data_IF_686578900359
#
_entry.id   IF_686578900359
#
_cell.length_a   1.000
_cell.length_b   1.000
_cell.length_c   1.000
_cell.angle_alpha   90.00
_cell.angle_beta   90.00
_cell.angle_gamma   90.00
#
_symmetry.space_group_name_H-M   'P 1'
#
loop_
_entity.id
_entity.type
_entity.pdbx_description
1 polymer ?
#
# COMPACT_ATOMS: atom_id res chain seq x y z
N UNK A 1 -11.02 -12.51 25.37
CA UNK A 1 -11.04 -13.19 24.18
C UNK A 1 -9.71 -13.30 23.32
N UNK A 2 -9.18 -14.19 23.09
CA UNK A 2 -7.57 -13.55 21.87
C UNK A 2 -8.52 -13.59 20.50
N UNK A 3 -8.54 -11.68 20.04
CA UNK A 3 -9.05 -11.41 18.58
C UNK A 3 -8.35 -12.70 17.90
N UNK A 4 -9.42 -13.22 16.97
CA UNK A 4 -8.78 -14.23 15.70
C UNK A 4 -8.15 -13.33 15.01
N UNK A 5 -7.31 -14.11 14.28
CA UNK A 5 -6.16 -13.84 13.47
C UNK A 5 -7.24 -13.30 12.37
N UNK A 6 -6.80 -12.68 11.37
CA UNK A 6 -7.90 -12.06 10.21
C UNK A 6 -7.93 -12.95 8.86
N UNK A 7 -8.73 -13.20 8.80
CA UNK A 7 -8.80 -14.52 7.49
C UNK A 7 -8.17 -13.48 6.05
N UNK A 8 -7.81 -12.99 5.61
CA UNK A 8 -7.43 -12.15 5.09
C UNK A 8 -6.55 -10.95 5.37
N UNK A 9 -4.86 -11.03 4.76
CA UNK A 9 -4.22 -10.38 5.04
C UNK A 9 -3.67 -9.91 4.20
N UNK A 10 -3.55 -8.61 3.61
CA UNK A 10 -2.74 -8.10 1.98
C UNK A 10 -1.95 -6.88 2.34
N UNK A 11 -0.54 -7.71 1.85
CA UNK A 11 0.42 -6.59 1.50
C UNK A 11 0.17 -5.85 0.27
N UNK A 12 0.14 -4.70 0.97
CA UNK A 12 0.06 -3.32 -0.23
C UNK A 12 1.54 -2.45 -0.29
N UNK A 13 2.09 -2.05 -1.36
CA UNK A 13 3.12 -0.71 -1.70
C UNK A 13 2.48 0.26 -1.80
N UNK A 14 3.45 0.95 -0.68
CA UNK A 14 3.21 2.53 -0.55
C UNK A 14 2.63 3.20 -2.19
N UNK A 15 3.02 3.09 -3.16
CA UNK A 15 2.86 3.81 -4.39
C UNK A 15 1.59 3.08 -5.10
N UNK A 16 1.18 1.73 -4.98
CA UNK A 16 0.03 1.10 -5.34
C UNK A 16 -1.03 2.10 -4.31
N UNK A 17 -0.86 2.45 -3.18
CA UNK A 17 -2.10 2.99 -2.11
C UNK A 17 -2.27 4.22 -2.73
N UNK A 18 -0.84 4.80 -3.08
CA UNK A 18 -1.10 6.57 -2.69
C UNK A 18 -0.20 6.84 -4.11
N UNK A 19 -0.70 8.29 -4.41
CA UNK A 19 -0.20 8.59 -5.96
C UNK A 19 0.97 9.05 -5.02
N UNK A 20 2.29 9.04 -5.53
CA UNK A 20 3.91 9.59 -5.34
C UNK A 20 4.62 9.65 -6.14
N UNK A 21 3.64 9.65 -8.24
CA UNK A 21 4.47 10.36 -9.25
C UNK A 21 5.20 11.60 -9.17
N UNK A 22 4.98 12.60 -8.37
CA UNK A 22 5.22 13.89 -8.24
C UNK A 22 6.78 13.92 -7.31
N UNK A 23 6.78 13.05 -6.32
CA UNK A 23 7.73 12.45 -5.26
C UNK A 23 9.01 11.37 -6.01
N UNK A 24 8.48 10.83 -6.94
CA UNK A 24 9.23 9.79 -7.97
C UNK A 24 10.36 10.77 -8.97
N UNK A 25 9.32 11.67 -9.85
CA UNK A 25 10.23 12.42 -10.42
C UNK A 25 11.49 13.26 -9.73
N UNK A 26 10.94 13.85 -8.48
CA UNK A 26 11.94 14.16 -7.80
C UNK A 26 13.65 13.22 -7.59
N UNK A 27 13.00 11.90 -6.64
CA UNK A 27 14.09 10.95 -7.26
C UNK A 27 14.63 10.98 -8.28
N UNK A 28 14.13 10.72 -9.64
CA UNK A 28 14.82 10.59 -10.89
C UNK A 28 15.52 11.38 -11.50
N UNK A 29 14.88 12.86 -11.16
CA UNK A 29 15.61 14.17 -11.54
C UNK A 29 16.97 15.05 -10.66
N UNK A 30 17.02 14.97 -8.99
CA UNK A 30 17.85 15.25 -8.42
C UNK A 30 18.52 14.05 -7.83
N UNK A 31 17.88 12.55 -7.63
CA UNK A 31 18.53 11.60 -7.06
C UNK A 31 17.94 11.79 -4.83
N UNK A 32 18.52 10.76 -4.44
CA UNK A 32 17.64 10.31 -3.14
C UNK A 32 17.95 11.84 -2.13
N UNK A 33 19.11 12.38 -1.98
CA UNK A 33 18.77 13.35 -0.81
C UNK A 33 17.70 14.50 -0.94
N UNK A 34 17.37 14.82 -2.24
CA UNK A 34 16.33 15.42 -2.81
C UNK A 34 14.92 15.22 -2.60
N UNK A 35 14.80 13.94 -2.74
CA UNK A 35 13.65 13.36 -2.52
C UNK A 35 13.25 13.07 -1.11
N UNK A 36 14.81 12.73 0.10
CA UNK A 36 14.16 12.84 1.25
C UNK A 36 14.02 14.31 1.60
N UNK A 37 14.57 15.02 1.18
CA UNK A 37 14.03 16.40 1.45
C UNK A 37 12.65 16.97 1.23
N UNK A 38 12.26 16.44 0.25
CA UNK A 38 11.20 16.39 -0.36
C UNK A 38 9.48 15.94 -0.08
N UNK A 39 10.38 15.03 0.91
CA UNK A 39 9.01 13.82 1.54
C UNK A 39 9.63 14.93 2.86
N UNK A 40 10.16 15.13 3.25
CA UNK A 40 10.33 15.53 4.59
C UNK A 40 8.66 17.22 4.83
N UNK A 41 9.57 18.06 3.83
CA UNK A 41 9.16 19.36 3.43
C UNK A 41 7.55 19.56 3.45
N UNK A 42 7.13 18.13 2.94
CA UNK A 42 6.03 18.02 2.26
C UNK A 42 4.75 17.07 2.87
N UNK A 43 5.84 16.45 4.49
CA UNK A 43 5.25 15.37 4.99
C UNK A 43 3.73 15.69 6.04
N UNK A 44 3.05 17.27 5.64
CA UNK A 44 1.72 17.28 5.94
C UNK A 44 1.11 18.10 4.98
N UNK A 45 1.30 17.55 3.60
CA UNK A 45 0.68 17.37 2.61
C UNK A 45 -0.04 16.15 2.49
N UNK A 46 -1.53 15.72 1.92
CA UNK A 46 -2.25 14.37 2.10
C UNK A 46 -1.85 14.04 0.52
N UNK A 47 -1.15 12.83 0.54
CA UNK A 47 -1.21 12.13 -0.91
C UNK A 47 -2.53 11.80 -1.43
N UNK A 48 -2.51 12.34 -3.14
CA UNK A 48 -3.75 11.51 -3.71
C UNK A 48 -4.03 10.26 -3.51
N UNK A 49 -5.09 9.90 -3.79
CA UNK A 49 -5.35 7.92 -4.24
C UNK A 49 -4.48 7.55 -4.95
N UNK A 50 -3.97 6.41 -4.41
CA UNK A 50 -3.42 5.56 -5.75
C UNK A 50 -3.97 4.40 -6.62
N UNK A 51 -3.81 3.74 -6.94
CA UNK A 51 -4.30 3.04 -8.28
C UNK A 51 -4.97 1.68 -7.61
N UNK A 52 -4.79 1.31 -5.82
CA UNK A 52 -5.17 0.59 -5.20
C UNK A 52 -6.27 1.06 -4.00
N UNK A 53 -6.20 2.51 -4.29
CA UNK A 53 -6.52 3.38 -2.95
C UNK A 53 -8.07 2.23 -2.61
N UNK A 54 -8.88 2.75 -3.69
CA UNK A 54 -10.40 2.31 -3.79
C UNK A 54 -10.60 0.79 -3.45
N UNK A 55 -9.59 0.00 -3.88
CA UNK A 55 -9.59 -1.14 -3.77
C UNK A 55 -9.22 -1.88 -2.24
N UNK A 56 -8.40 -1.00 -1.40
CA UNK A 56 -8.35 -0.97 -0.10
C UNK A 56 -9.01 -0.81 0.60
N UNK A 57 -9.72 0.79 0.04
CA UNK A 57 -11.01 0.72 1.33
C UNK A 57 -12.61 0.05 1.26
N UNK A 58 -12.39 -0.53 -0.01
CA UNK A 58 -14.06 -1.73 -0.19
C UNK A 58 -13.24 -3.02 0.93
N UNK A 59 -12.28 -2.96 0.77
CA UNK A 59 -11.32 -4.70 1.72
C UNK A 59 -12.14 -4.24 3.31
N UNK A 60 -10.86 -2.95 3.69
CA UNK A 60 -11.97 -2.71 4.52
C UNK A 60 -12.49 -2.63 5.45
N UNK A 61 -13.64 -1.95 4.49
CA UNK A 61 -15.04 -1.64 4.51
C UNK A 61 -15.95 -2.93 5.18
N UNK A 62 -15.08 -4.04 4.57
CA UNK A 62 -15.73 -5.70 4.95
C UNK A 62 -16.07 -5.66 6.21
N UNK A 63 -14.55 -5.09 7.36
CA UNK A 63 -14.73 -5.20 8.50
C UNK A 63 -15.85 -4.33 9.29
N UNK A 64 -15.64 -2.87 8.83
CA UNK A 64 -17.55 -2.66 9.17
C UNK A 64 -18.78 -3.31 9.09
N UNK A 65 -18.82 -3.52 7.65
CA UNK A 65 -19.72 -4.45 7.42
C UNK A 65 -20.29 -5.85 8.45
N UNK A 66 -19.22 -6.61 8.69
CA UNK A 66 -19.00 -7.72 9.34
C UNK A 66 -18.78 -7.42 10.66
N UNK A 67 -18.69 -6.07 11.44
CA UNK A 67 -18.33 -5.99 12.43
C UNK A 67 -17.21 -7.10 13.40
N UNK A 68 -16.14 -6.92 12.50
CA UNK A 68 -15.64 -8.20 12.77
C UNK A 68 -14.31 -7.90 11.68
N UNK A 69 -13.08 -8.06 12.96
CA UNK A 69 -11.57 -8.35 12.06
C UNK A 69 -10.88 -9.06 10.81
N UNK A 70 -12.14 -8.80 9.68
CA UNK A 70 -11.76 -10.20 9.07
C UNK A 70 -10.66 -10.09 7.96
N UNK A 71 -10.17 -8.41 7.60
CA UNK A 71 -9.39 -8.11 6.76
C UNK A 71 -8.45 -7.27 7.31
N UNK A 72 -7.02 -7.89 7.13
CA UNK A 72 -5.85 -6.92 7.34
C UNK A 72 -4.91 -6.32 6.02
N UNK A 73 -5.08 -5.04 5.98
CA UNK A 73 -3.79 -4.43 5.31
C UNK A 73 -2.63 -4.07 5.79
N UNK A 74 -1.59 -4.61 5.07
CA UNK A 74 -0.38 -4.19 5.95
C UNK A 74 0.56 -3.15 4.40
N UNK A 75 1.11 -2.18 5.03
CA UNK A 75 1.96 -1.21 4.35
C UNK A 75 3.11 -1.83 4.06
N UNK A 76 3.78 -2.08 2.87
CA UNK A 76 5.25 -2.96 2.27
C UNK A 76 5.94 -1.62 1.57
N UNK A 77 6.44 -0.70 1.89
CA UNK A 77 7.30 0.32 1.46
C UNK A 77 8.69 0.29 1.35
N UNK A 78 9.34 0.46 -0.13
CA UNK A 78 10.71 1.15 -0.25
C UNK A 78 10.97 2.23 0.61
N UNK A 79 10.04 2.76 0.65
CA UNK A 79 11.10 4.03 1.38
C UNK A 79 11.61 3.80 2.74
N UNK A 80 12.33 5.00 2.65
CA UNK A 80 12.95 4.91 4.54
C UNK A 80 12.02 5.76 5.42
N UNK A 81 12.57 5.14 6.48
CA UNK A 81 11.26 5.33 8.04
C UNK A 81 10.95 6.95 7.94
N UNK A 82 12.43 8.12 7.95
CA UNK A 82 12.48 9.04 7.73
C UNK A 82 11.38 9.94 6.69
N UNK A 83 11.39 8.91 5.85
CA UNK A 83 10.25 9.25 4.23
C UNK A 83 9.07 9.08 4.48
N UNK A 84 8.76 8.04 5.41
CA UNK A 84 7.15 7.22 5.80
C UNK A 84 6.21 8.24 6.54
N UNK A 85 6.45 9.33 6.92
CA UNK A 85 5.79 10.15 7.57
C UNK A 85 4.65 10.91 7.05
N UNK A 86 4.81 11.17 5.81
CA UNK A 86 3.62 11.78 5.07
C UNK A 86 2.50 10.55 4.65
N UNK A 87 3.35 9.16 4.17
CA UNK A 87 2.51 8.03 3.81
C UNK A 87 1.58 7.95 5.49
N UNK A 88 1.89 7.99 6.52
CA UNK A 88 1.46 7.54 7.74
C UNK A 88 0.38 8.92 7.69
N UNK A 89 0.60 10.46 7.76
CA UNK A 89 -0.70 11.06 7.94
C UNK A 89 -1.32 11.06 7.09
N UNK A 90 -1.20 10.47 5.39
CA UNK A 90 -2.36 10.36 4.83
C UNK A 90 -3.22 9.41 4.95
N UNK A 91 -2.68 8.39 5.47
CA UNK A 91 -3.40 7.22 6.09
C UNK A 91 -4.11 7.29 6.99
N UNK A 92 -3.97 8.09 7.83
CA UNK A 92 -4.91 8.73 9.56
C UNK A 92 -5.48 9.83 8.69
N UNK A 93 -5.52 10.67 7.61
CA UNK A 93 -6.29 11.66 6.66
C UNK A 93 -7.55 11.03 6.23
N UNK A 94 -7.22 9.75 5.37
CA UNK A 94 -8.75 9.28 4.73
C UNK A 94 -8.59 8.11 6.08
N UNK A 95 -8.41 7.68 7.14
CA UNK A 95 -9.48 7.08 8.08
C UNK A 95 -9.14 5.78 7.48
N UNK A 96 -8.07 5.33 7.17
CA UNK A 96 -7.49 4.21 6.61
C UNK A 96 -7.22 3.09 8.13
N UNK A 97 -7.88 2.32 7.93
CA UNK A 97 -7.03 0.61 9.89
C UNK A 97 -6.36 0.20 8.96
N UNK A 98 -5.04 0.99 8.83
CA UNK A 98 -3.75 0.37 8.09
C UNK A 98 -2.98 0.72 9.73
N UNK A 99 -2.28 -0.61 10.02
CA UNK A 99 -1.60 -0.34 11.76
C UNK A 99 -0.44 -0.92 11.94
N UNK A 100 -0.15 -1.98 10.28
CA UNK A 100 1.48 -2.69 10.60
C UNK A 100 1.99 -2.35 9.27
N UNK A 101 3.37 -1.23 9.03
CA UNK A 101 3.90 -1.40 7.82
C UNK A 101 5.23 -1.51 8.19
N UNK A 102 5.86 -1.64 7.09
CA UNK A 102 7.26 -1.65 6.93
C UNK A 102 8.35 -0.86 5.93
N UNK A 103 9.33 -0.76 6.47
CA UNK A 103 9.87 0.36 5.09
C UNK A 103 10.82 -0.27 5.21
N UNK A 104 11.32 -0.62 3.93
CA UNK A 104 12.81 -0.98 3.34
C UNK A 104 13.92 -0.48 2.65
N UNK A 105 13.90 0.18 3.04
CA UNK A 105 15.21 1.58 2.90
C UNK A 105 15.35 1.68 1.12
N UNK A 106 14.50 1.47 0.14
CA UNK A 106 15.30 0.98 -0.91
C UNK A 106 15.13 -0.40 -1.88
N UNK A 107 15.31 -1.56 -0.73
CA UNK A 107 14.91 -2.89 -1.12
C UNK A 107 13.89 -3.13 -1.10
N UNK A 108 13.38 -4.36 -2.23
CA UNK A 108 12.16 -5.09 -2.05
C UNK A 108 11.90 -5.84 -1.08
N UNK A 109 10.53 -5.35 -1.18
CA UNK A 109 9.46 -5.54 0.38
C UNK A 109 9.16 -7.10 0.60
N UNK A 110 9.56 -8.08 -0.49
CA UNK A 110 8.54 -9.37 -1.18
C UNK A 110 9.17 -10.11 0.37
N UNK A 111 10.43 -10.04 1.30
CA UNK A 111 10.92 -10.96 2.30
C UNK A 111 9.70 -10.45 3.73
N UNK A 112 9.28 -9.69 3.73
CA UNK A 112 8.49 -8.86 4.76
C UNK A 112 7.19 -9.67 4.52
N UNK A 113 6.33 -10.17 3.50
CA UNK A 113 4.88 -10.67 3.22
C UNK A 113 4.60 -12.01 3.84
N UNK A 114 5.65 -12.67 3.79
CA UNK A 114 5.57 -13.65 4.78
C UNK A 114 5.54 -13.59 5.95
N UNK A 115 6.60 -13.10 6.54
CA UNK A 115 6.70 -12.58 7.97
C UNK A 115 5.62 -12.08 8.90
N UNK A 116 5.21 -11.15 8.06
CA UNK A 116 3.62 -10.80 7.92
C UNK A 116 2.51 -11.50 8.58
N UNK A 117 2.64 -12.51 7.70
CA UNK A 117 1.55 -13.65 7.23
C UNK A 117 0.64 -12.96 6.06
N UNK A 118 0.97 -12.54 5.11
CA UNK A 118 0.33 -11.48 3.84
C UNK A 118 0.10 -13.03 3.03
N UNK A 119 -0.88 -12.72 2.57
CA UNK A 119 -1.70 -13.90 1.78
C UNK A 119 -1.29 -13.81 0.02
N UNK A 120 -1.50 -12.17 -0.08
CA UNK A 120 -1.43 -11.42 -1.29
C UNK A 120 -0.51 -10.21 -0.96
N UNK A 121 0.38 -10.12 -1.92
CA UNK A 121 0.93 -9.14 -2.27
C UNK A 121 0.48 -8.13 -3.80
N UNK A 122 0.43 -6.81 -3.42
CA UNK A 122 -0.05 -6.18 -4.60
C UNK A 122 1.07 -4.98 -4.49
N UNK A 123 1.07 -4.95 -5.64
CA UNK A 123 2.57 -3.28 -6.22
C UNK A 123 2.28 -3.09 -7.18
N UNK A 124 2.85 -1.60 -7.97
CA UNK A 124 2.95 -1.22 -8.69
C UNK A 124 4.08 -1.51 -9.27
N UNK A 125 5.39 -2.06 -8.48
CA UNK A 125 6.85 -2.39 -9.00
C UNK A 125 6.50 -3.89 -9.56
N UNK A 126 6.85 -4.26 -10.68
CA UNK A 126 6.93 -5.41 -11.57
C UNK A 126 7.85 -6.10 -10.72
N UNK A 127 9.20 -6.00 -10.80
CA UNK A 127 10.18 -6.73 -10.47
C UNK A 127 9.83 -6.99 -8.82
N UNK A 128 9.74 -6.36 -8.09
CA UNK A 128 8.98 -7.16 -6.40
C UNK A 128 7.75 -7.70 -6.42
N UNK A 129 7.19 -8.11 -7.74
CA UNK A 129 6.08 -9.36 -7.76
C UNK A 129 6.90 -10.03 -8.28
N UNK A 130 7.50 -10.17 -9.53
CA UNK A 130 8.04 -11.04 -9.87
C UNK A 130 9.00 -11.89 -8.38
N UNK A 131 9.46 -11.04 -8.09
CA UNK A 131 10.31 -11.98 -6.57
C UNK A 131 9.72 -12.56 -5.54
N UNK A 132 8.15 -11.71 -5.56
CA UNK A 132 7.00 -12.50 -4.17
C UNK A 132 6.86 -13.70 -5.04
N UNK A 133 6.47 -13.67 -6.10
CA UNK A 133 5.86 -15.17 -7.74
C UNK A 133 7.11 -15.69 -7.07
N UNK A 134 8.12 -15.84 -7.30
CA UNK A 134 9.23 -16.71 -7.33
C UNK A 134 9.76 -17.04 -5.85
N UNK A 135 9.51 -16.93 -5.17
CA UNK A 135 9.48 -17.45 -3.59
C UNK A 135 7.87 -17.40 -2.88
N UNK A 136 6.75 -17.99 -3.92
CA UNK A 136 5.89 -18.86 -3.32
C UNK A 136 4.90 -17.69 -2.90
N UNK A 137 4.56 -16.75 -3.53
CA UNK A 137 4.15 -15.81 -2.80
C UNK A 137 2.71 -15.42 -3.89
N UNK A 138 1.51 -15.49 -3.53
CA UNK A 138 0.29 -14.95 -4.52
C UNK A 138 0.83 -13.31 -4.47
N UNK A 139 0.98 -12.98 -5.66
CA UNK A 139 1.22 -11.51 -6.32
C UNK A 139 0.53 -11.30 -7.36
N UNK A 140 0.12 -9.61 -7.24
CA UNK A 140 -0.21 -9.15 -8.70
C UNK A 140 0.76 -7.70 -8.71
N UNK A 141 0.64 -7.43 -10.16
CA UNK A 141 1.01 -6.32 -10.36
C UNK A 141 -0.07 -4.96 -10.83
N UNK A 142 -0.16 -4.08 -9.88
CA UNK A 142 -1.55 -2.92 -10.50
C UNK A 142 -0.68 -2.06 -11.31
N UNK A 143 -1.62 -2.18 -12.81
CA UNK A 143 -1.16 -1.16 -14.35
C UNK A 143 -2.27 -0.15 -13.81
N UNK A 144 -1.59 1.27 -14.04
CA UNK A 144 -2.32 2.14 -14.06
C UNK A 144 -3.00 2.76 -15.61
N UNK A 145 -4.40 2.52 -15.69
CA UNK A 145 -5.14 2.52 -16.27
C UNK A 145 -6.38 3.78 -16.21
N UNK A 146 -5.76 4.69 -15.86
CA UNK A 146 -7.27 6.14 -15.90
C UNK A 146 -8.30 6.39 -15.55
N UNK A 147 -8.89 5.04 -15.38
CA UNK A 147 -10.35 4.45 -14.85
C UNK A 147 -11.01 5.10 -13.94
N UNK A 148 -11.63 6.16 -14.26
CA UNK A 148 -12.40 6.95 -13.49
C UNK A 148 -12.97 6.21 -12.25
N UNK A 149 -13.14 6.54 -11.33
CA UNK A 149 -13.30 6.34 -9.84
C UNK A 149 -15.13 5.79 -10.09
N UNK A 150 -15.16 4.77 -10.50
CA UNK A 150 -16.40 4.68 -10.84
C UNK A 150 -17.31 4.96 -9.14
N UNK A 151 -18.49 5.67 -9.13
CA UNK A 151 -19.32 6.08 -8.22
C UNK A 151 -19.13 5.08 -6.98
N UNK A 152 -19.68 5.43 -5.82
CA UNK A 152 -19.92 5.34 -4.27
C UNK A 152 -20.53 3.93 -4.50
N UNK A 153 -20.02 2.92 -4.82
CA UNK A 153 -20.05 1.29 -4.75
C UNK A 153 -19.79 0.70 -3.89
N UNK A 154 -20.13 0.34 -2.75
CA UNK A 154 -19.69 -0.78 -1.53
C UNK A 154 -19.28 -2.01 -1.71
N UNK A 155 -19.90 -2.21 -3.65
CA UNK A 155 -19.86 -3.32 -4.37
C UNK A 155 -18.15 -4.14 -4.64
N UNK A 156 -17.16 -5.08 -4.04
CA UNK A 156 -16.06 -5.19 -4.84
C UNK A 156 -16.69 -6.51 -5.50
N UNK A 157 -15.28 -6.24 -7.06
CA UNK A 157 -15.37 -7.20 -8.36
C UNK A 157 -14.14 -7.07 -8.17
N UNK A 158 -13.93 -8.58 -8.33
CA UNK A 158 -12.67 -9.38 -8.63
C UNK A 158 -12.69 -9.92 -10.19
N UNK A 159 -11.97 -9.74 -10.76
CA UNK A 159 -11.47 -10.87 -12.03
C UNK A 159 -10.31 -11.58 -11.99
N UNK A 160 -9.93 -12.43 -12.56
CA UNK A 160 -8.84 -13.31 -12.62
C UNK A 160 -8.90 -13.76 -13.97
#
# INVERSE_FOLDING_TARGET
>A
MPELAPQLTVAISSRALFDLNDSNAVFEEQGLQAYRRYQIEQEDQILAPGEAFAFVQKLLNINKILGKHQVEIILLSRNSADTGLRIFNSIKAYELEITRAAFCGGESPYRYVRAFGCTLFLSTHADDVVHALDHGVAAATLLGGGAQPREDSNDLRLAF
#
